data_IF_816867975020
#
_entry.id   IF_816867975020
#
_cell.length_a   1.000
_cell.length_b   1.000
_cell.length_c   1.000
_cell.angle_alpha   90.00
_cell.angle_beta   90.00
_cell.angle_gamma   90.00
#
_symmetry.space_group_name_H-M   'P 1'
#
loop_
_entity.id
_entity.type
_entity.pdbx_description
1 polymer ?
#
# COMPACT_ATOMS: atom_id res chain seq x y z
N UNK A 1 23.74 14.61 -14.20
CA UNK A 1 22.35 15.06 -14.31
C UNK A 1 21.05 14.10 -15.18
N UNK A 2 20.20 14.06 -14.48
CA UNK A 2 19.77 12.86 -14.88
C UNK A 2 18.20 13.75 -15.13
N UNK A 3 18.44 14.21 -16.79
CA UNK A 3 17.16 14.52 -16.85
C UNK A 3 15.47 14.32 -16.43
N UNK A 4 14.77 14.91 -16.09
CA UNK A 4 13.40 15.40 -16.16
C UNK A 4 12.80 14.13 -17.19
N UNK A 5 12.78 12.66 -16.66
CA UNK A 5 12.30 11.78 -17.66
C UNK A 5 10.99 11.70 -17.18
N UNK A 6 10.15 12.23 -17.71
CA UNK A 6 8.50 11.97 -17.65
C UNK A 6 8.38 10.95 -18.64
N UNK A 7 8.14 10.04 -17.38
CA UNK A 7 7.20 8.39 -18.34
C UNK A 7 5.58 8.59 -18.09
N UNK A 8 5.21 9.18 -18.93
CA UNK A 8 3.88 8.77 -19.20
C UNK A 8 3.27 7.48 -18.81
N UNK A 9 2.85 7.03 -17.80
CA UNK A 9 1.73 5.53 -17.75
C UNK A 9 0.42 5.78 -18.56
N UNK A 10 0.51 5.25 -19.29
CA UNK A 10 -1.27 5.47 -19.96
C UNK A 10 -2.13 4.58 -19.37
N UNK A 11 -1.98 4.62 -17.82
CA UNK A 11 -3.07 4.30 -17.35
C UNK A 11 -3.96 4.89 -16.90
N UNK A 12 -5.34 4.76 -17.79
CA UNK A 12 -6.25 5.57 -17.36
C UNK A 12 -7.16 4.94 -16.30
N UNK A 13 -6.96 5.98 -15.07
CA UNK A 13 -8.00 5.52 -14.16
C UNK A 13 -8.69 6.06 -14.10
N UNK A 14 -10.37 4.85 -13.34
CA UNK A 14 -11.30 5.02 -13.38
C UNK A 14 -11.98 6.43 -12.36
N UNK A 15 -12.90 7.04 -12.26
CA UNK A 15 -13.21 7.92 -11.71
C UNK A 15 -12.95 7.45 -10.57
N UNK A 16 -13.26 6.43 -9.80
CA UNK A 16 -13.35 5.91 -8.59
C UNK A 16 -12.27 6.03 -8.20
N UNK A 17 -11.03 5.36 -9.14
CA UNK A 17 -9.90 5.62 -8.75
C UNK A 17 -9.08 6.87 -8.79
N UNK A 18 -9.32 7.12 -9.37
CA UNK A 18 -8.83 9.16 -9.70
C UNK A 18 -9.10 9.41 -8.30
N UNK A 19 -10.36 9.51 -7.87
CA UNK A 19 -10.45 10.05 -6.35
C UNK A 19 -10.05 9.61 -5.08
N UNK A 20 -9.50 8.11 -5.14
CA UNK A 20 -8.99 7.41 -4.13
C UNK A 20 -7.56 8.10 -4.71
N UNK A 21 -6.97 8.14 -5.77
CA UNK A 21 -5.95 8.84 -5.90
C UNK A 21 -5.21 10.39 -5.22
N UNK A 22 -6.13 10.97 -5.68
CA UNK A 22 -6.64 12.43 -5.41
C UNK A 22 -6.52 12.56 -3.43
N UNK A 23 -6.99 11.68 -2.97
CA UNK A 23 -6.79 11.48 -1.77
C UNK A 23 -5.81 11.26 -1.14
N UNK A 24 -4.78 9.76 -1.57
CA UNK A 24 -3.72 9.66 -1.62
C UNK A 24 -2.70 10.89 -1.87
N UNK A 25 -2.59 11.83 -2.76
CA UNK A 25 -1.97 13.00 -2.67
C UNK A 25 -1.62 14.22 -1.76
N UNK A 26 -3.10 14.07 -1.06
CA UNK A 26 -3.05 15.44 -0.12
C UNK A 26 -2.27 14.58 1.10
N UNK A 27 -1.44 16.05 1.32
CA UNK A 27 -0.43 15.97 2.45
C UNK A 27 -0.95 16.12 4.09
N UNK A 28 -2.48 15.82 4.26
CA UNK A 28 -2.74 16.74 5.48
C UNK A 28 -2.82 14.88 6.08
N UNK A 29 -3.21 13.80 5.21
CA UNK A 29 -3.76 12.74 5.83
C UNK A 29 -2.50 11.78 5.91
N UNK A 30 -2.09 11.06 6.55
CA UNK A 30 -1.08 10.04 6.91
C UNK A 30 -1.46 8.40 6.48
N UNK A 31 -2.98 8.59 7.01
CA UNK A 31 -3.44 6.81 7.39
C UNK A 31 -4.70 7.34 6.51
N UNK A 32 -5.06 6.36 4.94
CA UNK A 32 -5.78 6.35 4.58
C UNK A 32 -6.64 4.74 4.08
N UNK A 33 -7.60 4.48 5.01
CA UNK A 33 -8.50 3.66 4.49
C UNK A 33 -9.42 3.78 3.54
N UNK A 34 -9.30 2.90 2.27
CA UNK A 34 -9.78 2.71 1.20
C UNK A 34 -10.74 1.66 1.10
N UNK A 35 -12.51 1.53 1.02
CA UNK A 35 -12.74 0.47 0.64
C UNK A 35 -13.41 0.21 -0.45
N UNK A 36 -13.12 -0.25 -0.89
CA UNK A 36 -13.40 -1.32 -2.59
C UNK A 36 -14.05 -2.09 -2.89
N UNK A 37 -15.69 -2.33 -3.44
CA UNK A 37 -16.00 -3.39 -3.66
C UNK A 37 -15.31 -4.03 -4.33
N UNK A 38 -15.70 -5.98 -4.86
CA UNK A 38 -14.67 -6.14 -5.62
C UNK A 38 -14.88 -5.87 -7.30
N UNK A 39 -13.46 -6.56 -8.22
CA UNK A 39 -13.96 -5.97 -9.34
C UNK A 39 -13.79 -4.58 -9.85
N UNK A 40 -13.26 -3.93 -8.58
CA UNK A 40 -13.26 -2.01 -8.82
C UNK A 40 -11.83 -1.87 -8.71
N UNK A 41 -10.89 -2.40 -9.72
CA UNK A 41 -9.29 -2.20 -10.09
C UNK A 41 -8.52 -1.40 -8.93
N UNK A 42 -9.09 -2.03 -7.62
CA UNK A 42 -8.46 -1.73 -6.50
C UNK A 42 -6.36 -2.16 -6.55
N UNK A 43 -6.21 -3.58 -7.12
CA UNK A 43 -5.21 -3.87 -7.26
C UNK A 43 -4.37 -2.79 -7.99
N UNK A 44 -5.14 -2.38 -9.07
CA UNK A 44 -4.03 -1.70 -9.90
C UNK A 44 -3.55 -0.77 -10.02
N UNK A 45 -4.56 0.77 -8.76
CA UNK A 45 -4.09 1.51 -7.98
C UNK A 45 -3.27 1.61 -7.53
N UNK A 46 -3.10 0.47 -6.44
CA UNK A 46 -2.06 0.67 -5.31
C UNK A 46 -0.75 -0.07 -5.80
N UNK A 47 -0.82 -0.49 -7.40
CA UNK A 47 0.34 -0.57 -8.24
C UNK A 47 0.99 0.79 -8.84
N UNK A 48 -0.27 1.00 -8.99
CA UNK A 48 0.16 2.79 -9.61
C UNK A 48 1.03 3.47 -8.73
N UNK A 49 0.40 3.42 -7.69
CA UNK A 49 1.02 4.29 -6.32
C UNK A 49 2.49 4.05 -5.98
N UNK A 50 2.48 2.25 -5.80
CA UNK A 50 4.11 1.18 -5.66
C UNK A 50 4.83 2.22 -6.91
N UNK A 51 4.63 2.33 -7.86
CA UNK A 51 5.56 2.67 -9.31
C UNK A 51 5.70 4.41 -9.01
N UNK A 52 4.82 5.01 -8.71
CA UNK A 52 4.79 6.51 -8.39
C UNK A 52 5.88 6.86 -6.99
N UNK A 53 5.44 6.23 -6.07
CA UNK A 53 7.26 6.20 -5.24
C UNK A 53 8.35 5.61 -5.54
N UNK A 54 8.12 4.77 -6.45
CA UNK A 54 9.68 3.99 -6.79
C UNK A 54 10.37 5.40 -7.25
N UNK A 55 9.47 6.49 -7.96
CA UNK A 55 10.00 7.83 -8.99
C UNK A 55 10.84 8.52 -7.20
N UNK A 56 11.02 8.13 -6.63
CA UNK A 56 11.03 9.54 -5.44
C UNK A 56 12.09 8.58 -5.18
N UNK A 57 13.36 9.69 -4.61
CA UNK A 57 14.58 8.99 -4.14
C UNK A 57 14.66 8.66 -2.74
N UNK A 58 15.37 7.39 -2.29
CA UNK A 58 15.62 6.72 -1.06
C UNK A 58 14.36 6.70 -0.68
N UNK A 59 13.24 5.98 -1.14
CA UNK A 59 12.13 5.89 -0.36
C UNK A 59 12.19 4.10 0.09
N UNK A 60 11.66 3.42 0.85
CA UNK A 60 11.56 2.47 1.73
C UNK A 60 9.96 2.13 1.46
N UNK A 61 9.82 1.61 0.51
CA UNK A 61 7.92 0.67 0.29
C UNK A 61 7.39 -0.57 0.96
N UNK A 62 6.78 -0.69 1.51
CA UNK A 62 5.96 -2.14 2.16
C UNK A 62 4.76 -2.46 1.35
N UNK A 63 4.57 -3.27 0.76
CA UNK A 63 3.73 -3.76 0.12
C UNK A 63 2.94 -5.29 0.97
N UNK A 64 2.05 -5.16 1.98
CA UNK A 64 1.59 -5.90 3.23
C UNK A 64 0.42 -6.56 2.41
N UNK A 65 0.62 -8.20 1.97
CA UNK A 65 -0.50 -9.12 1.38
C UNK A 65 -0.86 -9.98 2.45
N UNK A 66 -2.07 -10.69 2.33
CA UNK A 66 -2.85 -11.61 3.30
C UNK A 66 -1.87 -12.13 3.60
N UNK A 67 -1.01 -13.38 2.15
CA UNK A 67 -0.13 -14.99 2.39
C UNK A 67 0.74 -14.04 1.66
N UNK A 68 1.85 -15.15 1.11
CA UNK A 68 3.24 -15.23 0.32
C UNK A 68 2.56 -15.59 -0.76
N UNK A 69 1.07 -16.11 -1.16
CA UNK A 69 1.27 -16.64 -2.47
C UNK A 69 0.80 -15.41 -3.29
N UNK A 70 0.09 -14.18 -2.44
CA UNK A 70 -0.63 -13.24 -2.85
C UNK A 70 0.95 -12.11 -3.02
N UNK A 71 1.57 -11.76 -2.28
CA UNK A 71 2.51 -11.34 -2.22
C UNK A 71 3.51 -11.99 -3.49
N UNK A 72 4.01 -12.99 -3.50
CA UNK A 72 4.73 -13.52 -4.69
C UNK A 72 3.95 -12.96 -6.75
N UNK A 73 2.56 -13.12 -6.44
CA UNK A 73 1.71 -12.84 -8.10
C UNK A 73 2.04 -11.19 -7.99
N UNK A 74 1.20 -10.55 -6.89
CA UNK A 74 1.78 -9.28 -6.95
C UNK A 74 2.51 -8.57 -7.47
N UNK A 75 3.88 -8.99 -7.00
CA UNK A 75 5.67 -8.72 -7.01
C UNK A 75 5.55 -9.20 -8.90
N UNK A 76 5.22 -10.22 -9.17
CA UNK A 76 5.60 -11.00 -10.71
C UNK A 76 4.34 -9.74 -11.50
N UNK A 77 3.40 -9.40 -11.38
CA UNK A 77 2.28 -8.41 -12.27
C UNK A 77 3.04 -6.95 -11.82
N UNK A 78 3.61 -6.79 -10.80
CA UNK A 78 4.57 -5.13 -10.99
C UNK A 78 5.58 -5.21 -11.89
N UNK A 79 6.51 -6.14 -11.92
CA UNK A 79 7.37 -6.47 -12.73
C UNK A 79 7.05 -6.43 -14.09
N UNK A 80 6.29 -6.69 -14.68
CA UNK A 80 5.98 -6.51 -16.21
C UNK A 80 5.29 -5.46 -16.39
N UNK A 81 5.09 -4.84 -15.60
CA UNK A 81 4.31 -3.13 -15.57
C UNK A 81 5.32 -1.90 -15.81
N UNK A 82 6.52 -2.42 -15.05
CA UNK A 82 7.15 -1.32 -14.57
C UNK A 82 8.41 -1.22 -15.39
N UNK A 83 8.66 0.01 -15.79
CA UNK A 83 8.94 0.55 -16.80
C UNK A 83 10.85 -0.42 -16.53
N UNK A 84 11.89 -1.55 -17.25
CA UNK A 84 12.59 -1.61 -17.00
C UNK A 84 14.01 -0.79 -17.18
N UNK A 85 13.72 0.52 -17.46
CA UNK A 85 15.01 1.64 -16.93
C UNK A 85 15.08 2.41 -15.74
N UNK A 86 13.73 2.14 -15.22
CA UNK A 86 13.83 1.98 -13.91
C UNK A 86 14.16 1.43 -12.73
N UNK A 87 14.41 0.02 -13.09
CA UNK A 87 14.98 -0.98 -12.49
C UNK A 87 16.36 -1.19 -12.48
N UNK A 88 17.11 -1.22 -11.04
CA UNK A 88 18.20 -1.30 -10.86
C UNK A 88 18.67 -2.89 -10.31
N UNK A 89 18.27 -3.24 -9.80
CA UNK A 89 17.77 -4.66 -9.02
C UNK A 89 16.69 -5.02 -9.20
N UNK A 90 16.37 -6.71 -9.10
CA UNK A 90 14.74 -7.37 -8.49
C UNK A 90 15.06 -8.31 -8.23
N UNK A 91 14.72 -9.20 -6.53
CA UNK A 91 14.61 -10.06 -6.27
C UNK A 91 13.74 -10.66 -6.12
N UNK A 92 13.08 -12.10 -6.65
CA UNK A 92 12.65 -13.24 -6.78
C UNK A 92 11.91 -13.62 -5.66
N UNK A 93 13.23 -14.12 -4.97
CA UNK A 93 13.31 -14.79 -3.59
C UNK A 93 12.68 -13.48 -2.46
N UNK A 94 13.11 -13.01 -2.41
CA UNK A 94 12.60 -11.75 -1.51
C UNK A 94 11.92 -10.96 -1.79
N UNK A 95 11.32 -10.73 -2.94
CA UNK A 95 10.09 -10.19 -3.85
C UNK A 95 10.68 -8.70 -3.28
N UNK A 96 11.73 -8.80 -4.06
CA UNK A 96 12.48 -6.94 -3.49
C UNK A 96 12.29 -6.34 -4.76
N UNK A 97 12.60 -5.38 -5.06
CA UNK A 97 12.76 -4.19 -6.24
C UNK A 97 13.27 -3.01 -5.74
N UNK A 98 14.27 -2.90 -6.84
CA UNK A 98 15.52 -1.35 -6.33
C UNK A 98 15.41 -0.79 -7.52
N UNK A 99 15.04 0.80 -7.47
CA UNK A 99 15.10 1.41 -8.47
C UNK A 99 16.50 2.19 -8.55
N UNK A 100 16.83 2.75 -10.02
CA UNK A 100 17.96 3.85 -10.22
C UNK A 100 17.70 4.49 -8.94
N UNK A 101 16.54 5.57 -8.73
CA UNK A 101 16.38 6.37 -7.72
C UNK A 101 17.12 6.09 -6.35
N UNK A 102 16.99 4.65 -5.82
CA UNK A 102 17.45 4.17 -4.66
C UNK A 102 16.41 4.25 -3.88
N UNK A 103 15.16 3.85 -4.57
CA UNK A 103 14.14 3.42 -3.86
C UNK A 103 14.14 2.02 -3.74
N UNK A 104 13.02 1.48 -3.07
CA UNK A 104 13.36 -0.35 -2.59
C UNK A 104 11.91 -0.41 -2.43
N UNK A 105 10.86 -1.23 -3.12
CA UNK A 105 9.82 -1.75 -2.79
C UNK A 105 9.91 -3.21 -2.44
N UNK A 106 9.45 -3.61 -1.16
CA UNK A 106 9.03 -4.91 -0.87
C UNK A 106 7.91 -5.14 -0.52
N UNK A 107 7.36 -6.50 -1.09
CA UNK A 107 6.20 -7.18 -0.81
C UNK A 107 6.35 -8.62 0.51
N UNK A 108 5.42 -8.08 1.66
CA UNK A 108 5.55 -9.24 2.64
C UNK A 108 4.37 -9.90 2.51
N UNK A 109 4.46 -10.99 3.31
CA UNK A 109 3.26 -11.91 3.97
C UNK A 109 2.57 -11.03 5.22
N UNK A 110 1.54 -10.57 5.78
CA UNK A 110 0.80 -10.51 7.10
C UNK A 110 1.11 -11.59 8.08
N UNK A 111 1.46 -12.64 7.33
CA UNK A 111 1.38 -14.10 8.02
C UNK A 111 2.84 -14.16 9.07
N UNK A 112 3.59 -13.59 7.84
CA UNK A 112 5.21 -13.69 8.46
C UNK A 112 5.25 -11.94 8.92
N UNK A 113 4.45 -11.68 10.03
CA UNK A 113 4.68 -10.71 10.11
C UNK A 113 5.96 -9.80 11.20
N UNK A 114 6.89 -10.83 12.09
CA UNK A 114 7.86 -10.92 12.54
C UNK A 114 9.42 -10.39 12.16
N UNK A 115 9.03 -10.67 10.03
CA UNK A 115 10.34 -10.40 9.55
C UNK A 115 10.44 -8.84 9.21
N UNK A 116 9.03 -8.21 9.64
CA UNK A 116 8.73 -6.63 9.72
C UNK A 116 9.31 -5.70 10.60
N UNK A 117 9.74 -6.77 11.74
CA UNK A 117 10.09 -5.63 13.12
C UNK A 117 11.50 -5.08 12.65
N UNK A 118 11.74 -4.13 13.03
CA UNK A 118 13.33 -3.01 13.28
C UNK A 118 13.44 -2.70 11.71
N UNK A 119 12.16 -3.18 10.82
CA UNK A 119 12.17 -2.03 9.23
C UNK A 119 11.41 -0.88 9.80
N UNK A 120 11.89 0.06 8.95
CA UNK A 120 11.19 1.57 8.56
C UNK A 120 10.72 1.78 7.37
N UNK A 121 10.08 2.20 6.93
CA UNK A 121 8.88 2.64 6.01
C UNK A 121 8.80 3.94 5.73
N UNK A 122 8.68 4.18 4.33
CA UNK A 122 7.87 5.72 3.79
C UNK A 122 6.61 5.62 3.69
N UNK A 123 6.42 4.61 2.76
CA UNK A 123 5.29 4.09 2.40
C UNK A 123 4.96 3.10 2.63
N UNK A 124 3.46 2.53 2.98
CA UNK A 124 2.82 1.14 3.31
C UNK A 124 1.80 1.17 2.37
N UNK A 125 1.23 -0.09 2.04
CA UNK A 125 -0.14 -0.63 1.54
C UNK A 125 -0.37 -1.83 2.21
N UNK A 126 -1.27 -1.87 3.24
CA UNK A 126 -1.69 -3.34 3.68
C UNK A 126 -3.10 -3.73 3.21
N UNK A 127 -2.80 -4.71 1.77
CA UNK A 127 -4.04 -4.47 0.77
C UNK A 127 -4.83 -6.03 1.74
N UNK A 128 -5.80 -6.31 1.13
CA UNK A 128 -6.90 -6.97 1.61
C UNK A 128 -6.78 -6.98 3.61
N UNK A 129 -6.74 -5.60 3.79
CA UNK A 129 -6.34 -5.66 5.61
C UNK A 129 -7.29 -5.96 6.38
N UNK A 130 -8.51 -6.37 5.83
CA UNK A 130 -9.76 -6.67 6.79
C UNK A 130 -9.43 -8.06 6.99
N UNK A 131 -8.94 -8.71 6.19
CA UNK A 131 -8.83 -10.35 6.01
C UNK A 131 -7.23 -10.67 6.91
N UNK A 132 -6.64 -9.71 6.95
CA UNK A 132 -5.16 -9.93 8.20
C UNK A 132 -5.60 -10.92 9.35
N UNK A 133 -4.91 -11.49 9.56
CA UNK A 133 -4.46 -11.74 10.86
C UNK A 133 -3.94 -11.23 11.96
N UNK A 134 -4.59 -10.57 12.78
CA UNK A 134 -4.01 -9.73 13.83
C UNK A 134 -3.52 -9.81 15.13
N UNK A 135 -3.68 -11.20 15.62
CA UNK A 135 -3.22 -11.51 16.39
C UNK A 135 -1.95 -12.71 15.76
N UNK A 136 -0.81 -12.40 16.00
CA UNK A 136 0.54 -13.63 15.85
C UNK A 136 0.67 -14.31 16.67
N UNK A 137 1.72 -15.67 15.89
CA UNK A 137 1.76 -17.00 16.68
C UNK A 137 2.45 -16.57 18.11
N UNK A 138 3.53 -15.48 18.42
CA UNK A 138 4.22 -14.78 19.41
C UNK A 138 3.30 -14.23 20.39
N UNK A 139 2.16 -13.94 20.24
CA UNK A 139 0.95 -13.35 20.91
C UNK A 139 1.05 -12.24 20.32
N UNK A 140 1.57 -10.94 19.76
CA UNK A 140 1.83 -9.64 19.17
C UNK A 140 0.76 -9.13 18.92
N UNK A 141 0.96 -8.37 18.40
CA UNK A 141 -0.49 -7.79 17.55
C UNK A 141 0.09 -6.93 16.21
N UNK A 142 -0.33 -7.31 14.86
CA UNK A 142 0.21 -7.38 13.63
C UNK A 142 0.48 -5.74 13.55
N UNK A 143 -0.71 -4.84 13.65
CA UNK A 143 -1.09 -3.19 13.64
C UNK A 143 -0.33 -2.75 14.65
N UNK A 144 -0.50 -3.16 15.94
CA UNK A 144 -0.06 -2.21 16.64
C UNK A 144 1.47 -2.01 17.31
N UNK A 145 2.36 -3.44 17.26
CA UNK A 145 3.67 -4.08 17.43
C UNK A 145 3.91 -4.03 16.71
N UNK A 146 3.32 -4.22 15.38
CA UNK A 146 4.44 -4.49 14.27
C UNK A 146 4.39 -3.15 12.77
N UNK A 147 3.29 -3.47 12.28
CA UNK A 147 3.43 -2.13 11.43
C UNK A 147 3.71 -1.09 11.80
N UNK A 148 2.50 -0.76 12.58
CA UNK A 148 2.48 1.06 13.32
C UNK A 148 3.95 1.30 13.62
N UNK A 149 4.72 0.66 14.42
CA UNK A 149 6.16 1.30 14.60
C UNK A 149 6.92 1.69 13.53
N UNK A 150 6.93 0.46 12.73
CA UNK A 150 8.08 0.58 11.64
C UNK A 150 7.52 2.46 10.55
N UNK A 151 6.39 2.61 11.00
CA UNK A 151 5.77 3.54 10.27
C UNK A 151 6.18 5.08 11.18
N UNK A 152 6.86 5.24 12.32
CA UNK A 152 6.98 6.22 12.94
C UNK A 152 7.94 7.10 12.32
N UNK A 153 9.02 6.43 12.27
CA UNK A 153 10.49 7.67 11.99
C UNK A 153 10.25 8.33 11.22
N UNK A 154 9.78 7.79 9.83
CA UNK A 154 9.91 8.12 8.38
C UNK A 154 8.52 7.32 7.57
N UNK A 155 7.34 7.28 8.21
CA UNK A 155 6.37 6.81 7.18
C UNK A 155 5.51 8.22 6.76
N UNK A 156 5.35 8.67 5.48
CA UNK A 156 4.72 9.55 4.56
C UNK A 156 3.40 8.94 4.78
N UNK A 157 3.17 7.85 4.27
CA UNK A 157 1.43 7.43 4.08
C UNK A 157 1.17 5.74 4.42
N UNK A 158 0.51 5.52 5.23
CA UNK A 158 -0.27 4.13 5.13
C UNK A 158 -1.82 4.00 4.55
N UNK A 159 -1.31 3.41 3.95
CA UNK A 159 -2.98 2.44 2.96
C UNK A 159 -3.45 1.37 3.43
N UNK A 160 -4.61 1.94 4.33
CA UNK A 160 -5.20 0.24 4.18
C UNK A 160 -6.33 0.11 3.25
N UNK A 161 -6.02 -0.91 2.61
CA UNK A 161 -7.34 -1.34 1.18
C UNK A 161 -7.74 -3.09 1.56
N UNK A 162 -9.21 -2.65 1.18
CA UNK A 162 -9.93 -4.21 1.48
C UNK A 162 -11.42 -4.11 1.10
N UNK A 163 -11.73 -5.10 0.69
CA UNK A 163 -13.10 -5.81 0.33
C UNK A 163 -13.99 -4.85 1.77
N UNK A 164 -15.13 -4.83 2.06
CA UNK A 164 -15.73 -5.35 3.56
C UNK A 164 -15.47 -6.54 4.16
N UNK A 165 -15.59 -6.69 4.83
CA UNK A 165 -15.42 -7.94 6.15
C UNK A 165 -16.71 -7.63 7.46
N UNK A 166 -17.85 -7.24 7.84
CA UNK A 166 -18.30 -7.22 8.71
C UNK A 166 -17.89 -5.71 9.22
N UNK A 167 -17.78 -5.52 10.40
CA UNK A 167 -17.58 -4.45 11.23
C UNK A 167 -16.53 -4.58 12.71
N UNK A 168 -16.44 -5.95 12.93
CA UNK A 168 -15.93 -6.29 13.73
C UNK A 168 -14.06 -6.87 13.83
N UNK A 169 -13.58 -5.62 12.95
CA UNK A 169 -11.98 -5.81 13.03
C UNK A 169 -11.28 -4.53 12.89
N UNK A 170 -10.02 -4.55 13.20
CA UNK A 170 -8.87 -3.51 12.66
C UNK A 170 -9.57 -3.01 11.47
N UNK A 171 -9.89 -3.11 10.29
CA UNK A 171 -10.13 -2.05 8.90
C UNK A 171 -11.45 -1.33 9.00
N UNK A 172 -12.10 -1.99 9.89
CA UNK A 172 -13.50 -1.06 9.95
C UNK A 172 -13.25 0.14 10.95
N UNK A 173 -12.11 -0.22 11.82
CA UNK A 173 -11.37 1.09 13.16
C UNK A 173 -10.84 1.90 12.44
N UNK A 174 -9.96 0.90 11.69
CA UNK A 174 -9.32 2.77 10.64
C UNK A 174 -10.50 2.97 9.57
N UNK A 175 -11.00 2.92 9.02
CA UNK A 175 -12.38 3.38 8.80
C UNK A 175 -13.16 4.49 9.55
N UNK A 176 -13.50 3.99 10.55
CA UNK A 176 -14.21 5.03 11.42
C UNK A 176 -12.96 6.24 11.70
N UNK A 177 -11.81 5.52 12.13
CA UNK A 177 -11.21 6.88 12.14
C UNK A 177 -10.87 7.74 11.37
N UNK A 178 -11.20 7.59 10.16
CA UNK A 178 -10.75 8.63 8.91
C UNK A 178 -12.08 9.48 8.50
N UNK A 179 -13.23 8.80 9.52
CA UNK A 179 -14.84 9.60 9.06
C UNK A 179 -14.92 10.75 10.03
N UNK A 180 -13.63 10.28 11.71
CA UNK A 180 -13.67 11.32 12.46
C UNK A 180 -12.99 12.69 12.39
N UNK A 181 -13.37 13.59 13.18
CA UNK A 181 -12.28 14.93 13.28
C UNK A 181 -10.93 14.79 14.14
N UNK A 182 -11.88 13.54 15.28
CA UNK A 182 -10.44 13.57 16.23
C UNK A 182 -9.18 12.84 15.73
N UNK A 183 -9.50 12.46 14.97
CA UNK A 183 -8.14 11.57 13.99
C UNK A 183 -7.86 12.64 12.83
N UNK A 184 -7.13 13.77 12.73
CA UNK A 184 -6.91 14.57 11.37
C UNK A 184 -5.91 14.08 10.77
N UNK A 185 -5.41 12.72 10.90
CA UNK A 185 -4.41 12.63 9.90
C UNK A 185 -4.89 11.38 9.22
N UNK A 186 -6.31 10.79 9.68
CA UNK A 186 -6.51 9.69 8.57
C UNK A 186 -8.02 10.14 8.07
N UNK A 187 -8.14 9.51 6.98
CA UNK A 187 -9.18 9.79 6.24
C UNK A 187 -9.95 8.41 5.50
N UNK A 188 -10.57 8.28 5.25
CA UNK A 188 -11.26 7.20 4.89
C UNK A 188 -12.27 7.63 3.64
N UNK A 189 -12.05 6.63 2.76
CA UNK A 189 -13.10 6.73 1.37
C UNK A 189 -13.77 5.48 1.08
N UNK A 190 -14.55 5.37 0.87
CA UNK A 190 -15.48 4.08 0.24
C UNK A 190 -16.00 4.25 -0.97
N UNK A 191 -15.56 3.34 -2.02
CA UNK A 191 -15.97 3.23 -3.52
C UNK A 191 -16.79 2.04 -3.85
N UNK A 192 -17.37 2.13 -4.70
CA UNK A 192 -18.66 1.00 -5.35
C UNK A 192 -18.23 0.98 -6.72
N UNK A 193 -18.65 -0.31 -7.55
CA UNK A 193 -18.57 -0.52 -9.08
C UNK A 193 -19.84 0.43 -9.49
N UNK A 194 -20.86 1.11 -8.84
CA UNK A 194 -21.61 1.51 -9.41
C UNK A 194 -20.99 3.33 -9.66
N UNK A 195 -19.87 3.87 -8.51
CA UNK A 195 -19.24 5.31 -8.57
C UNK A 195 -18.81 5.51 -9.92
N UNK A 196 -18.41 4.47 -10.83
CA UNK A 196 -17.44 4.67 -12.09
C UNK A 196 -19.05 4.85 -13.60
N UNK A 197 -19.91 4.48 -13.43
CA UNK A 197 -20.88 4.23 -14.49
C UNK A 197 -22.18 5.09 -14.08
#
# INVERSE_FOLDING_TARGET
MYGNMQINFDIALSKSQQEVYDLVQDKKYKYITVVFSRQSGKTVLMLVLCIQWMFQKNMSIAYICRNFVLSKRLYKELIKILPKEIIKSANGTDLSIESIYGSTLNFYSAEQGASLRGQTFNYMICDEFAFHKMEQPDGTHLWNDILSPTLKARGKKCIFVSTPLGKNNIFYEMYQRGLSDEFPKYASILKTIYDDG
#
